data_IF_001250139763
#
_entry.id   IF_001250139763
#
_cell.length_a   1.000
_cell.length_b   1.000
_cell.length_c   1.000
_cell.angle_alpha   90.00
_cell.angle_beta   90.00
_cell.angle_gamma   90.00
#
_symmetry.space_group_name_H-M   'P 1'
#
loop_
_entity.id
_entity.type
_entity.pdbx_description
1 polymer ?
#
# COMPACT_ATOMS: atom_id res chain seq x y z
N UNK A 1 -10.27 -8.24 -6.63
CA UNK A 1 -10.46 -7.03 -5.36
C UNK A 1 -10.53 -6.11 -6.78
N UNK A 2 -11.60 -4.66 -6.56
CA UNK A 2 -11.78 -3.88 -7.32
C UNK A 2 -11.67 -2.21 -6.58
N UNK A 3 -11.75 -1.05 -7.65
CA UNK A 3 -11.68 0.72 -6.78
C UNK A 3 -12.57 0.45 -6.16
N UNK A 4 -12.42 0.95 -4.66
CA UNK A 4 -13.37 1.53 -3.52
C UNK A 4 -13.21 0.46 -2.68
N UNK A 5 -12.39 -0.74 -3.03
CA UNK A 5 -12.51 -1.42 -1.58
C UNK A 5 -11.43 -0.93 -0.76
N UNK A 6 -11.71 -1.46 0.75
CA UNK A 6 -10.68 -1.11 1.53
C UNK A 6 -10.04 -2.52 2.36
N UNK A 7 -8.92 -2.26 2.17
CA UNK A 7 -7.96 -3.14 2.20
C UNK A 7 -6.99 -3.12 3.86
N UNK A 8 -6.93 -4.27 4.50
CA UNK A 8 -6.29 -4.15 6.06
C UNK A 8 -4.94 -5.11 6.03
N UNK A 9 -4.01 -4.73 6.59
CA UNK A 9 -2.76 -5.40 6.43
C UNK A 9 -3.06 -6.68 7.49
N UNK A 10 -2.68 -7.54 7.32
CA UNK A 10 -2.77 -8.66 7.90
C UNK A 10 -1.33 -8.73 9.51
N UNK A 11 -0.34 -7.94 9.07
CA UNK A 11 0.97 -8.15 10.04
C UNK A 11 1.09 -6.60 10.58
N UNK A 12 0.27 -5.31 10.24
CA UNK A 12 0.76 -4.48 11.04
C UNK A 12 -0.81 -3.63 11.04
N UNK A 13 -0.71 -2.25 11.40
CA UNK A 13 -1.63 -1.14 11.17
C UNK A 13 -2.31 -0.49 9.91
N UNK A 14 -1.75 -0.99 8.62
CA UNK A 14 -1.57 -0.25 7.48
C UNK A 14 -3.06 -0.15 7.02
N UNK A 15 -3.49 0.67 6.81
CA UNK A 15 -4.68 0.19 5.46
C UNK A 15 -5.29 1.10 4.63
N UNK A 16 -5.45 1.07 3.63
CA UNK A 16 -5.72 1.74 2.16
C UNK A 16 -6.65 1.00 1.36
N UNK A 17 -7.23 2.22 0.77
CA UNK A 17 -8.20 2.17 -0.27
C UNK A 17 -7.72 2.24 -1.41
N UNK A 18 -8.14 1.06 -2.37
CA UNK A 18 -7.79 0.42 -3.76
C UNK A 18 -8.65 1.82 -4.64
N UNK A 19 -7.56 2.27 -5.18
CA UNK A 19 -8.14 3.26 -6.56
C UNK A 19 -7.79 2.66 -7.67
N UNK A 20 -6.66 2.12 -7.79
CA UNK A 20 -7.01 1.16 -8.97
C UNK A 20 -6.10 -0.15 -9.34
N UNK A 21 -6.10 -1.24 -9.67
CA UNK A 21 -5.75 -2.74 -9.08
C UNK A 21 -6.08 -3.36 -10.99
N UNK A 22 -5.19 -4.70 -11.10
CA UNK A 22 -4.64 -5.15 -12.22
C UNK A 22 -4.68 -6.79 -11.94
N UNK A 23 -5.42 -6.94 -10.52
CA UNK A 23 -5.67 -8.36 -10.66
C UNK A 23 -4.60 -9.12 -10.02
N UNK A 24 -3.47 -8.94 -9.10
CA UNK A 24 -2.39 -9.27 -8.67
C UNK A 24 -2.81 -9.35 -7.31
N UNK A 25 -1.69 -9.40 -6.60
CA UNK A 25 -1.79 -9.97 -4.87
C UNK A 25 -1.19 -8.58 -4.21
N UNK A 26 -1.96 -7.24 -3.72
CA UNK A 26 -1.88 -6.09 -2.92
C UNK A 26 -1.01 -7.01 -1.83
N UNK A 27 -0.12 -6.56 -1.33
CA UNK A 27 0.49 -7.00 0.38
C UNK A 27 1.12 -5.53 0.86
N UNK A 28 0.88 -6.02 2.12
CA UNK A 28 1.71 -4.87 3.28
C UNK A 28 2.54 -5.56 4.29
N UNK A 29 3.85 -5.16 4.60
CA UNK A 29 4.57 -5.87 5.39
C UNK A 29 5.05 -7.93 4.80
N UNK A 30 4.55 -7.85 3.84
CA UNK A 30 5.31 -9.23 2.75
C UNK A 30 4.06 -10.07 3.03
N UNK A 31 3.33 -9.51 3.49
CA UNK A 31 1.74 -10.36 3.39
C UNK A 31 0.71 -9.88 2.91
N UNK A 32 -0.01 -10.59 2.11
CA UNK A 32 -1.58 -10.48 1.83
C UNK A 32 -2.20 -8.99 2.71
N UNK A 33 -2.78 -8.52 1.78
CA UNK A 33 -3.79 -8.00 2.45
C UNK A 33 -4.99 -7.92 2.33
N UNK A 34 -6.85 -7.73 2.97
CA UNK A 34 -7.57 -8.45 2.90
C UNK A 34 -8.58 -7.02 3.36
N UNK A 35 -10.24 -7.76 3.20
CA UNK A 35 -10.94 -6.54 3.72
C UNK A 35 -11.61 -6.64 4.88
N UNK A 36 -11.00 -8.20 5.81
CA UNK A 36 -10.68 -7.93 6.90
C UNK A 36 -9.86 -8.34 7.56
N UNK A 37 -9.45 -7.91 8.95
CA UNK A 37 -8.13 -8.07 9.56
C UNK A 37 -8.25 -9.62 10.05
N UNK A 38 -7.20 -10.23 9.95
CA UNK A 38 -6.94 -11.64 10.62
C UNK A 38 -7.16 -11.81 12.30
N UNK A 39 -7.34 -12.85 12.91
CA UNK A 39 -8.00 -12.93 14.25
C UNK A 39 -6.75 -12.61 14.75
N UNK A 40 -5.56 -12.97 14.21
CA UNK A 40 -4.21 -13.18 14.78
C UNK A 40 -3.11 -12.76 13.83
N UNK A 41 -2.68 -11.62 14.43
CA UNK A 41 -1.71 -10.85 13.35
C UNK A 41 -0.50 -11.67 12.74
N UNK A 42 -0.01 -11.72 11.74
CA UNK A 42 1.46 -12.31 11.51
C UNK A 42 2.32 -11.52 11.58
N UNK A 43 3.52 -11.72 11.35
CA UNK A 43 4.60 -11.83 11.40
C UNK A 43 5.30 -10.63 10.15
N UNK A 44 5.73 -9.13 10.67
CA UNK A 44 6.37 -8.07 10.07
C UNK A 44 7.19 -8.79 9.26
N UNK A 45 7.28 -8.36 8.23
CA UNK A 45 8.73 -9.04 7.19
C UNK A 45 10.13 -7.76 7.39
N UNK A 46 10.96 -8.09 7.70
CA UNK A 46 12.31 -6.68 7.63
C UNK A 46 12.24 -5.97 6.25
N UNK A 47 12.29 -7.17 5.70
CA UNK A 47 12.73 -6.53 4.05
C UNK A 47 11.17 -5.56 3.92
N UNK A 48 10.27 -5.51 4.02
CA UNK A 48 8.87 -4.84 3.86
C UNK A 48 8.48 -3.91 5.17
N UNK A 49 9.51 -3.39 5.68
CA UNK A 49 9.30 -2.90 7.14
C UNK A 49 9.48 -1.23 7.03
N UNK A 50 9.31 -0.87 5.89
CA UNK A 50 9.88 0.93 5.36
C UNK A 50 8.74 1.82 5.90
N UNK A 51 7.23 0.97 6.79
CA UNK A 51 6.17 1.95 6.94
C UNK A 51 5.39 2.34 5.40
N UNK A 52 4.39 2.58 6.37
CA UNK A 52 3.01 3.81 5.36
C UNK A 52 2.65 5.06 5.65
N UNK A 53 2.44 6.05 4.41
CA UNK A 53 2.34 6.88 5.27
C UNK A 53 0.89 7.49 4.67
N UNK A 54 0.17 8.16 6.26
CA UNK A 54 -1.43 8.62 5.51
C UNK A 54 -1.56 9.66 4.52
N UNK A 55 -2.27 9.70 3.95
CA UNK A 55 -3.04 10.09 2.76
C UNK A 55 -2.41 10.33 1.81
N UNK A 56 -0.72 9.83 1.85
CA UNK A 56 -0.11 9.51 0.16
C UNK A 56 -0.33 8.23 -0.47
N UNK A 57 -0.62 8.28 -1.75
CA UNK A 57 -0.99 7.54 -2.66
C UNK A 57 0.51 6.82 -3.05
N UNK A 58 0.35 5.47 -3.58
CA UNK A 58 1.10 4.48 -3.60
C UNK A 58 1.07 3.96 -5.19
N UNK A 59 1.74 3.92 -6.06
CA UNK A 59 1.75 3.46 -7.54
C UNK A 59 3.15 2.37 -8.04
N UNK A 60 2.90 1.98 -8.90
CA UNK A 60 3.65 0.45 -9.69
C UNK A 60 4.44 1.22 -10.36
N UNK A 61 5.43 1.31 -11.15
CA UNK A 61 6.41 1.42 -12.22
C UNK A 61 5.04 2.10 -13.14
N UNK A 62 4.34 0.64 -13.66
CA UNK A 62 3.50 0.68 -14.91
C UNK A 62 2.13 1.75 -14.56
N UNK A 63 2.51 2.48 -13.48
CA UNK A 63 0.85 2.74 -12.89
C UNK A 63 -0.66 2.17 -13.24
N UNK A 64 -0.48 0.45 -12.82
CA UNK A 64 -1.53 -0.36 -13.39
C UNK A 64 -2.26 -0.40 -11.95
N UNK A 65 -1.39 0.09 -10.60
CA UNK A 65 -2.28 -0.32 -9.17
C UNK A 65 -1.74 1.43 -8.81
N UNK A 66 -2.97 1.75 -7.88
CA UNK A 66 -2.98 3.35 -7.61
C UNK A 66 -3.83 2.36 -6.07
N UNK A 67 -2.94 2.50 -4.96
CA UNK A 67 -3.37 2.74 -3.16
C UNK A 67 -3.29 4.02 -2.61
N UNK A 68 -4.28 4.61 -1.77
CA UNK A 68 -4.33 5.39 -0.95
C UNK A 68 -4.21 5.07 0.98
N UNK A 69 -3.43 5.80 1.25
CA UNK A 69 -3.10 5.08 2.66
C UNK A 69 -4.16 5.81 3.17
N UNK A 70 -4.92 5.26 4.10
CA UNK A 70 -5.86 5.44 5.08
C UNK A 70 -5.68 5.53 6.49
N UNK A 71 -4.73 4.78 7.10
CA UNK A 71 -4.66 4.25 8.44
C UNK A 71 -3.36 3.90 8.16
N UNK A 72 -2.08 4.38 8.59
CA UNK A 72 -0.64 4.12 8.64
C UNK A 72 -0.21 2.96 9.34
N UNK A 73 1.10 2.35 9.25
CA UNK A 73 1.64 1.23 9.85
C UNK A 73 2.83 0.87 9.37
N UNK A 74 3.25 0.03 10.05
CA UNK A 74 5.06 -0.26 10.11
C UNK A 74 5.18 -0.78 8.82
N UNK A 75 4.69 -1.43 7.90
CA UNK A 75 4.56 -2.48 6.87
C UNK A 75 4.82 -1.49 5.35
N UNK A 76 5.58 -1.86 4.90
CA UNK A 76 5.51 -1.24 3.17
C UNK A 76 5.14 -2.12 2.18
N UNK A 77 3.75 -1.21 1.37
CA UNK A 77 3.07 -1.83 0.36
C UNK A 77 3.78 -2.47 -0.71
N UNK A 78 3.32 -3.35 -1.55
CA UNK A 78 3.85 -4.08 -2.73
C UNK A 78 2.59 -4.80 -3.31
N UNK A 79 2.53 -5.38 -4.69
CA UNK A 79 2.22 -5.65 -5.40
C UNK A 79 3.02 -7.24 -6.16
N UNK A 80 3.01 -8.48 -5.52
CA UNK A 80 3.58 -9.86 -5.67
C UNK A 80 5.19 -9.48 -5.96
N UNK A 81 5.47 -8.60 -4.29
CA UNK A 81 6.70 -8.45 -3.67
C UNK A 81 7.34 -7.46 -4.20
N UNK A 82 7.05 -7.02 -5.09
CA UNK A 82 7.71 -5.43 -6.05
C UNK A 82 6.85 -4.63 -5.10
N UNK A 83 8.12 -3.58 -4.32
CA UNK A 83 7.66 -2.47 -3.83
C UNK A 83 6.75 -1.40 -4.78
N UNK A 84 5.70 -0.69 -4.19
CA UNK A 84 4.94 0.48 -4.40
C UNK A 84 5.50 1.55 -3.68
N UNK A 85 5.66 2.72 -5.01
CA UNK A 85 6.63 4.18 -5.17
C UNK A 85 5.48 4.96 -4.22
N UNK A 86 5.54 6.06 -3.33
CA UNK A 86 4.52 7.23 -3.39
C UNK A 86 4.67 7.84 -4.82
N UNK A 87 3.15 8.22 -4.89
CA UNK A 87 2.79 9.20 -6.02
C UNK A 87 3.22 10.52 -5.57
N UNK A 88 4.79 10.79 -6.30
CA UNK A 88 4.80 12.42 -5.54
C UNK A 88 3.95 12.95 -6.44
N UNK A 89 3.93 14.44 -6.16
CA UNK A 89 3.21 15.27 -7.20
C UNK A 89 4.85 15.90 -7.45
N UNK A 90 5.09 16.00 -8.59
CA UNK A 90 6.03 16.65 -9.46
C UNK A 90 6.44 17.81 -8.84
N UNK A 91 7.48 18.44 -7.44
CA UNK A 91 7.50 19.57 -7.75
C UNK A 91 7.04 20.52 -8.99
N UNK A 92 6.33 21.44 -8.64
CA UNK A 92 5.89 22.75 -9.77
C UNK A 92 7.34 23.01 -9.70
N UNK A 93 7.94 23.42 -10.74
CA UNK A 93 9.03 24.14 -11.19
C UNK A 93 8.63 25.57 -10.46
N UNK A 94 9.84 25.73 -9.71
CA UNK A 94 9.84 27.08 -8.26
C UNK A 94 9.49 28.32 -9.28
N UNK A 95 8.49 28.59 -9.16
CA UNK A 95 8.50 30.48 -9.89
C UNK A 95 9.35 31.25 -9.40
N UNK A 96 10.61 31.65 -9.64
CA UNK A 96 11.15 32.72 -10.08
C UNK A 96 10.26 33.93 -10.04
#
# INVERSE_FOLDING_TARGET
MKPGTRLKSAVCDTEVMVIRTAGRTIECGGAPMAEAKPAEAGTLSPDHSNGTLMGKRYVDADNTYELLCVKPGKGSLSVDGVALVTKDAKPLPASD
#
